data_IF_755942067655
#
_entry.id   IF_755942067655
#
_cell.length_a   1.000
_cell.length_b   1.000
_cell.length_c   1.000
_cell.angle_alpha   90.00
_cell.angle_beta   90.00
_cell.angle_gamma   90.00
#
_symmetry.space_group_name_H-M   'P 1'
#
loop_
_entity.id
_entity.type
_entity.pdbx_description
1 polymer ?
#
# COMPACT_ATOMS: atom_id res chain seq x y z
N UNK A 1 -36.15 35.24 -3.71
CA UNK A 1 -37.96 35.84 -3.84
C UNK A 1 -38.26 37.23 -4.16
N UNK A 2 -38.63 37.24 -4.82
CA UNK A 2 -39.35 38.77 -5.11
C UNK A 2 -40.39 38.90 -5.02
N UNK A 3 -40.85 40.11 -4.42
CA UNK A 3 -41.90 41.06 -3.94
C UNK A 3 -42.71 41.43 -5.09
N UNK A 4 -44.21 41.54 -4.90
CA UNK A 4 -44.82 42.67 -6.13
C UNK A 4 -44.54 44.35 -5.86
N UNK A 5 -43.77 45.07 -5.42
CA UNK A 5 -43.51 45.73 -5.43
C UNK A 5 -41.83 45.74 -6.28
N UNK A 6 -41.65 44.45 -6.53
CA UNK A 6 -40.15 44.79 -7.83
C UNK A 6 -39.02 44.38 -6.37
N UNK A 7 -39.42 44.48 -4.78
CA UNK A 7 -37.86 43.73 -4.15
C UNK A 7 -37.24 42.83 -4.33
N UNK A 8 -36.64 42.31 -3.92
CA UNK A 8 -36.16 41.15 -4.56
C UNK A 8 -35.03 40.80 -3.07
N UNK A 9 -35.52 39.18 -2.48
CA UNK A 9 -33.95 38.51 -1.54
C UNK A 9 -33.64 37.48 -2.01
N UNK A 10 -32.60 37.22 -1.56
CA UNK A 10 -31.60 36.41 -2.07
C UNK A 10 -31.06 35.17 -0.71
N UNK A 11 -31.28 34.19 -1.09
CA UNK A 11 -30.84 33.50 -0.07
C UNK A 11 -29.78 32.33 -1.25
N UNK A 12 -28.39 32.46 0.36
CA UNK A 12 -27.68 31.53 -0.32
C UNK A 12 -27.16 30.26 0.66
N UNK A 13 -26.80 29.26 0.04
CA UNK A 13 -26.50 28.11 0.92
C UNK A 13 -24.85 27.59 0.71
N UNK A 14 -23.87 27.36 1.38
CA UNK A 14 -23.04 26.67 0.64
C UNK A 14 -22.51 25.25 1.45
N UNK A 15 -22.69 24.79 0.39
CA UNK A 15 -22.82 22.99 0.62
C UNK A 15 -20.93 22.48 0.51
N UNK A 16 -20.49 22.98 2.07
CA UNK A 16 -19.06 21.95 2.10
C UNK A 16 -19.09 20.91 1.60
N UNK A 17 -18.27 20.58 0.47
CA UNK A 17 -17.94 18.88 0.21
C UNK A 17 -16.78 18.56 1.29
N UNK A 18 -16.65 17.70 2.51
CA UNK A 18 -15.49 17.25 2.37
C UNK A 18 -14.44 16.59 1.72
N UNK A 19 -12.83 17.30 2.07
CA UNK A 19 -11.96 16.46 1.33
C UNK A 19 -11.72 15.09 1.99
N UNK A 20 -11.98 14.30 0.38
CA UNK A 20 -11.53 12.68 0.22
C UNK A 20 -10.30 12.51 1.25
N UNK A 21 -9.46 11.96 1.91
CA UNK A 21 -8.82 11.55 2.83
C UNK A 21 -7.40 11.41 1.90
N UNK A 22 -6.15 11.75 1.87
CA UNK A 22 -5.27 11.63 1.18
C UNK A 22 -4.89 9.91 1.02
N UNK A 23 -5.19 8.63 0.16
CA UNK A 23 -4.31 7.76 0.67
C UNK A 23 -2.73 7.59 0.73
N UNK A 24 -2.54 7.05 1.73
CA UNK A 24 -0.83 7.03 1.87
C UNK A 24 -0.78 5.64 1.20
N UNK A 25 0.18 5.38 0.91
CA UNK A 25 1.17 4.18 0.21
C UNK A 25 1.54 3.34 1.61
N UNK A 26 1.37 1.81 1.46
CA UNK A 26 2.43 1.02 2.53
C UNK A 26 3.72 1.31 2.73
N UNK A 27 3.91 1.09 4.07
CA UNK A 27 5.59 0.85 4.30
C UNK A 27 5.67 -0.29 3.97
N UNK A 28 7.03 -1.34 3.27
CA UNK A 28 7.06 -2.36 3.21
C UNK A 28 8.26 -2.54 4.30
N UNK A 29 8.49 -4.33 5.07
CA UNK A 29 9.58 -4.00 5.85
C UNK A 29 9.62 -5.80 5.90
N UNK A 30 10.60 -6.38 6.05
CA UNK A 30 10.66 -7.92 5.79
C UNK A 30 11.94 -8.50 6.68
N UNK A 31 12.00 -9.36 6.79
CA UNK A 31 13.04 -10.18 7.87
C UNK A 31 13.04 -11.61 7.49
N UNK A 32 14.53 -12.03 7.04
CA UNK A 32 14.55 -13.45 6.68
C UNK A 32 15.34 -13.78 7.44
N UNK A 33 15.54 -15.39 7.47
CA UNK A 33 16.21 -16.75 8.36
C UNK A 33 17.03 -17.49 6.97
N UNK A 34 17.94 -17.82 6.96
CA UNK A 34 19.08 -18.32 5.80
C UNK A 34 19.41 -19.92 6.35
N UNK A 35 19.04 -20.71 5.87
CA UNK A 35 19.84 -22.42 6.42
C UNK A 35 20.50 -22.44 4.57
N UNK A 36 21.63 -22.20 4.29
CA UNK A 36 22.57 -22.28 3.35
C UNK A 36 21.93 -21.84 2.27
N UNK A 37 21.38 -22.35 1.24
CA UNK A 37 20.36 -21.72 0.01
C UNK A 37 19.27 -21.83 0.20
N UNK A 38 18.12 -22.53 1.26
CA UNK A 38 17.28 -22.34 1.59
C UNK A 38 16.85 -20.91 2.26
N UNK A 39 16.08 -19.72 2.21
CA UNK A 39 16.02 -18.99 3.01
C UNK A 39 14.14 -18.71 2.98
N UNK A 40 14.24 -18.39 4.06
CA UNK A 40 12.72 -18.17 4.92
C UNK A 40 11.63 -16.27 4.46
N UNK A 41 11.60 -15.73 3.82
CA UNK A 41 11.07 -14.68 4.19
C UNK A 41 9.48 -14.32 4.69
N UNK A 42 9.78 -13.26 5.23
CA UNK A 42 8.58 -12.94 6.33
C UNK A 42 8.32 -11.01 6.20
N UNK A 43 7.63 -10.66 5.16
CA UNK A 43 6.83 -9.33 5.38
C UNK A 43 5.99 -8.87 6.15
N UNK A 44 5.50 -9.71 7.19
CA UNK A 44 4.53 -9.21 8.56
C UNK A 44 4.53 -7.97 9.30
N UNK A 45 6.08 -7.10 9.13
CA UNK A 45 6.31 -6.47 9.71
C UNK A 45 5.76 -5.29 8.94
N UNK A 46 5.16 -5.39 7.05
CA UNK A 46 4.87 -4.06 6.69
C UNK A 46 3.52 -3.64 7.09
N UNK A 47 3.47 -2.16 6.48
CA UNK A 47 2.02 -2.15 6.89
C UNK A 47 1.31 -0.65 6.16
N UNK A 48 0.29 -0.49 6.21
CA UNK A 48 -0.57 0.20 5.56
C UNK A 48 -1.46 1.35 6.51
N UNK A 49 -0.84 2.56 6.68
CA UNK A 49 -1.08 3.43 7.59
C UNK A 49 -2.65 3.99 7.81
N UNK A 50 -3.42 3.98 6.31
CA UNK A 50 -4.77 4.30 6.55
C UNK A 50 -5.60 3.33 5.30
N UNK A 51 -4.72 1.69 5.39
CA UNK A 51 -5.65 0.85 5.39
C UNK A 51 -5.78 -0.69 5.26
N UNK A 52 -5.12 -1.35 4.41
CA UNK A 52 -4.56 -2.80 4.30
C UNK A 52 -3.91 -2.67 2.81
N UNK A 53 -2.61 -3.91 3.01
CA UNK A 53 -1.90 -4.63 1.91
C UNK A 53 -3.17 -5.47 1.26
N UNK A 54 -2.92 -4.76 -0.07
CA UNK A 54 -3.51 -5.27 -1.11
C UNK A 54 -2.59 -7.20 -1.87
N UNK A 55 -1.54 -6.82 -1.61
CA UNK A 55 -0.54 -7.97 -2.08
C UNK A 55 0.80 -7.95 -1.72
N UNK A 56 1.43 -8.77 -1.08
CA UNK A 56 3.20 -8.97 -1.46
C UNK A 56 3.65 -9.68 -2.37
N UNK A 57 4.56 -8.98 -3.06
CA UNK A 57 5.64 -9.93 -4.19
C UNK A 57 6.43 -9.71 -3.75
N UNK A 58 7.57 -11.11 -4.20
CA UNK A 58 8.93 -11.37 -3.84
C UNK A 58 9.54 -11.51 -5.15
N UNK A 59 10.79 -10.34 -5.46
CA UNK A 59 11.56 -10.69 -6.37
C UNK A 59 13.00 -11.04 -5.26
N UNK A 60 13.22 -12.33 -5.83
CA UNK A 60 14.82 -12.74 -5.20
C UNK A 60 15.90 -12.84 -5.92
N UNK A 61 15.97 -11.86 -7.13
CA UNK A 61 16.97 -10.99 -7.48
C UNK A 61 17.92 -12.34 -7.96
N UNK A 62 17.48 -13.57 -8.49
CA UNK A 62 17.94 -14.84 -9.59
C UNK A 62 18.18 -14.84 -10.24
N UNK A 63 16.66 -14.02 -11.06
CA UNK A 63 16.09 -14.53 -12.31
C UNK A 63 14.94 -15.60 -12.06
N UNK A 64 14.65 -16.30 -10.88
CA UNK A 64 13.20 -16.81 -10.67
C UNK A 64 12.45 -16.39 -10.89
N UNK A 65 11.02 -16.74 -11.13
CA UNK A 65 9.42 -16.45 -10.90
C UNK A 65 9.16 -15.50 -9.96
N UNK A 66 8.83 -14.45 -9.89
CA UNK A 66 8.01 -13.56 -8.79
C UNK A 66 7.40 -14.72 -7.98
N UNK A 67 7.27 -14.87 -6.45
CA UNK A 67 6.24 -15.32 -5.67
C UNK A 67 5.66 -14.23 -5.17
N UNK A 68 4.22 -14.67 -5.02
CA UNK A 68 3.38 -13.66 -3.86
C UNK A 68 2.68 -14.01 -2.46
N UNK A 69 3.11 -13.83 -1.30
CA UNK A 69 2.81 -14.20 0.07
C UNK A 69 3.25 -13.19 0.84
N UNK A 70 2.78 -13.11 2.44
CA UNK A 70 2.96 -12.25 3.47
C UNK A 70 4.61 -13.13 3.95
N UNK A 71 4.25 -14.29 3.73
CA UNK A 71 5.43 -15.34 4.13
C UNK A 71 6.11 -16.44 3.03
N UNK A 72 7.45 -16.67 2.65
CA UNK A 72 7.43 -17.33 1.27
C UNK A 72 8.99 -17.83 1.95
N UNK A 73 9.13 -19.21 1.09
CA UNK A 73 10.66 -19.67 1.11
C UNK A 73 11.10 -19.93 -0.57
N UNK A 74 12.18 -19.20 -0.81
CA UNK A 74 13.25 -19.40 -2.01
C UNK A 74 14.39 -19.97 -1.82
N UNK A 75 14.36 -21.29 -2.46
CA UNK A 75 15.97 -22.16 -2.94
C UNK A 75 17.01 -21.51 -4.02
N UNK A 76 18.01 -20.67 -3.51
CA UNK A 76 19.06 -20.04 -4.37
C UNK A 76 19.90 -21.29 -5.02
N UNK A 77 19.81 -21.17 -6.53
CA UNK A 77 20.56 -22.56 -6.81
C UNK A 77 22.23 -22.06 -6.57
N UNK A 78 22.99 -20.95 -6.56
CA UNK A 78 24.18 -20.71 -5.77
C UNK A 78 24.43 -19.72 -4.93
N UNK A 79 25.30 -19.77 -3.83
CA UNK A 79 25.56 -18.25 -3.10
C UNK A 79 25.49 -17.44 -3.94
N UNK A 80 24.37 -16.04 -3.17
CA UNK A 80 24.90 -14.92 -3.81
C UNK A 80 25.18 -14.42 -3.15
N UNK A 81 26.23 -13.70 -3.02
CA UNK A 81 26.23 -12.05 -2.21
C UNK A 81 25.85 -10.71 -3.28
N UNK A 82 24.90 -10.42 -2.24
CA UNK A 82 25.06 -8.75 -2.63
C UNK A 82 24.84 -8.33 -1.46
N UNK A 83 25.28 -6.70 -1.98
CA UNK A 83 25.90 -5.71 -1.24
C UNK A 83 25.05 -4.58 -0.42
#
# INVERSE_FOLDING_TARGET
>A
MTDDDGVSSTAQQWVTVAAVPVNQAPVASFTYEADYLDVEFDASGSSDPDGSIASVSWDFGDDSAAVTGEKVSHTYAAAVSTR
#
